data_IF_489435769593
#
_entry.id   IF_489435769593
#
_cell.length_a   1.000
_cell.length_b   1.000
_cell.length_c   1.000
_cell.angle_alpha   90.00
_cell.angle_beta   90.00
_cell.angle_gamma   90.00
#
_symmetry.space_group_name_H-M   'P 1'
#
loop_
_entity.id
_entity.type
_entity.pdbx_description
1 polymer ?
#
# COMPACT_ATOMS: atom_id res chain seq x y z
N UNK A 1 -19.72 19.80 -5.03
CA UNK A 1 -17.87 20.15 -5.20
C UNK A 1 -17.47 19.04 -6.18
N UNK A 2 -16.28 19.47 -6.92
CA UNK A 2 -15.95 19.00 -7.87
C UNK A 2 -14.91 17.80 -6.98
N UNK A 3 -14.41 16.13 -6.98
CA UNK A 3 -13.32 15.93 -6.31
C UNK A 3 -12.26 16.00 -6.83
N UNK A 4 -11.36 16.15 -5.96
CA UNK A 4 -10.04 16.88 -6.71
C UNK A 4 -9.45 15.21 -6.97
N UNK A 5 -8.42 14.96 -7.71
CA UNK A 5 -7.52 13.94 -8.38
C UNK A 5 -6.98 12.66 -7.18
N UNK A 6 -6.22 13.49 -6.36
CA UNK A 6 -6.03 12.07 -5.00
C UNK A 6 -7.22 11.56 -4.62
N UNK A 7 -8.02 12.70 -4.20
CA UNK A 7 -9.87 12.01 -3.87
C UNK A 7 -10.45 10.54 -4.73
N UNK A 8 -10.11 10.93 -6.29
CA UNK A 8 -10.98 9.86 -6.92
C UNK A 8 -9.78 8.82 -6.92
N UNK A 9 -8.25 9.11 -6.68
CA UNK A 9 -7.09 7.94 -6.72
C UNK A 9 -7.49 7.16 -5.57
N UNK A 10 -7.96 7.95 -4.30
CA UNK A 10 -7.92 6.97 -3.16
C UNK A 10 -9.00 6.29 -2.78
N UNK A 11 -10.06 6.97 -3.73
CA UNK A 11 -11.55 6.39 -3.54
C UNK A 11 -11.54 5.01 -4.42
N UNK A 12 -10.19 4.86 -5.96
CA UNK A 12 -10.09 3.81 -6.75
C UNK A 12 -9.65 2.98 -5.75
N UNK A 13 -8.40 3.17 -4.95
CA UNK A 13 -7.58 1.95 -4.57
C UNK A 13 -8.68 1.33 -2.78
N UNK A 14 -9.75 2.48 -2.80
CA UNK A 14 -10.10 1.88 -1.48
C UNK A 14 -11.61 0.83 -1.72
N UNK A 15 -11.56 1.12 -3.45
CA UNK A 15 -12.91 0.37 -3.95
C UNK A 15 -11.57 -1.48 -4.82
N UNK A 16 -10.83 -0.96 -5.32
CA UNK A 16 -10.09 -1.81 -5.32
C UNK A 16 -9.91 -2.79 -3.78
N UNK A 17 -9.37 -2.15 -2.41
CA UNK A 17 -9.39 -3.30 -1.30
C UNK A 17 -10.33 -4.11 -0.95
N UNK A 18 -11.52 -3.47 -1.17
CA UNK A 18 -12.75 -3.74 -1.13
C UNK A 18 -13.04 -5.26 -1.29
N UNK A 19 -12.58 -5.54 -3.05
CA UNK A 19 -12.10 -6.66 -3.56
C UNK A 19 -11.10 -7.78 -4.20
N UNK A 20 -9.87 -7.06 -2.93
CA UNK A 20 -9.22 -8.00 -2.61
C UNK A 20 -9.19 -9.19 -2.11
N UNK A 21 -8.57 -10.25 -1.89
CA UNK A 21 -8.23 -11.44 -1.19
C UNK A 21 -7.68 -10.97 0.39
N UNK A 22 -7.90 -12.24 1.04
CA UNK A 22 -7.02 -11.86 2.08
C UNK A 22 -5.75 -11.77 2.42
N UNK A 23 -4.63 -12.65 1.20
CA UNK A 23 -3.63 -12.70 0.90
C UNK A 23 -2.97 -11.32 -0.01
N UNK A 24 -4.06 -10.97 -1.59
CA UNK A 24 -3.91 -9.88 -1.84
C UNK A 24 -3.91 -8.40 -0.75
N UNK A 25 -4.64 -8.35 0.76
CA UNK A 25 -4.41 -7.51 1.70
C UNK A 25 -3.17 -7.58 2.03
N UNK A 26 -2.96 -8.75 2.76
CA UNK A 26 -1.67 -9.29 3.27
C UNK A 26 -0.02 -8.79 2.24
N UNK A 27 -0.40 -9.11 1.40
CA UNK A 27 0.85 -8.35 0.23
C UNK A 27 0.89 -7.11 0.06
N UNK A 28 -0.37 -6.30 0.02
CA UNK A 28 -0.64 -4.69 0.11
C UNK A 28 -0.04 -4.64 1.31
N UNK A 29 -0.13 -5.01 2.69
CA UNK A 29 0.32 -4.46 3.66
C UNK A 29 1.86 -4.03 4.09
N UNK A 30 2.19 -4.85 3.36
CA UNK A 30 3.88 -5.12 3.50
C UNK A 30 4.35 -3.86 2.55
N UNK A 31 3.81 -3.49 1.51
CA UNK A 31 3.60 -3.17 -0.06
C UNK A 31 3.22 -1.39 0.92
N UNK A 32 2.68 -0.91 1.30
CA UNK A 32 2.57 0.02 2.54
C UNK A 32 3.06 0.59 3.67
N UNK A 33 3.92 -0.51 4.06
CA UNK A 33 5.04 -0.90 5.52
C UNK A 33 6.32 -0.16 4.83
N UNK A 34 6.28 -0.73 3.78
CA UNK A 34 7.62 -0.71 2.96
C UNK A 34 7.59 1.32 2.39
N UNK A 35 6.69 1.67 2.20
CA UNK A 35 6.46 2.75 2.19
C UNK A 35 6.25 4.26 2.94
N UNK A 36 5.98 3.91 4.03
CA UNK A 36 5.60 4.66 4.94
C UNK A 36 6.91 4.48 6.28
N UNK A 37 6.90 3.62 6.08
CA UNK A 37 8.40 3.39 7.11
C UNK A 37 9.89 3.76 6.93
N UNK A 38 10.22 4.60 7.18
CA UNK A 38 11.50 5.13 6.32
C UNK A 38 12.90 4.49 6.35
N UNK A 39 12.98 3.14 6.42
CA UNK A 39 14.09 2.46 6.73
C UNK A 39 13.78 1.03 6.59
N UNK A 40 12.89 0.73 5.81
CA UNK A 40 12.56 -1.04 5.40
C UNK A 40 13.23 -0.91 4.13
N UNK A 41 14.86 -1.62 3.85
CA UNK A 41 15.09 -1.77 3.41
C UNK A 41 14.89 -3.49 2.70
N UNK A 42 13.52 -3.74 1.91
CA UNK A 42 12.87 -4.38 1.36
C UNK A 42 12.28 -4.23 -0.13
N UNK A 43 13.45 -3.42 -0.93
CA UNK A 43 13.60 -2.82 -2.14
C UNK A 43 13.77 -4.22 -3.13
N UNK A 44 13.75 -5.09 -2.48
CA UNK A 44 13.75 -6.53 -3.24
C UNK A 44 12.48 -6.89 -3.53
N UNK A 45 10.81 -6.64 -3.29
CA UNK A 45 9.81 -6.93 -3.43
C UNK A 45 9.45 -6.92 -4.95
N UNK A 46 10.13 -4.86 -5.49
CA UNK A 46 10.28 -4.72 -6.62
C UNK A 46 11.09 -5.68 -7.56
N UNK A 47 12.15 -5.47 -7.20
CA UNK A 47 13.36 -6.07 -7.72
C UNK A 47 13.09 -7.71 -7.91
N UNK A 48 12.08 -8.02 -6.99
CA UNK A 48 11.95 -9.82 -7.13
C UNK A 48 10.54 -10.56 -8.01
N UNK A 49 9.54 -9.16 -8.27
CA UNK A 49 9.19 -9.20 -9.71
C UNK A 49 10.10 -8.98 -10.78
N UNK A 50 10.96 -7.92 -11.10
CA UNK A 50 12.10 -7.80 -11.61
C UNK A 50 12.35 -8.54 -12.09
N UNK A 51 13.43 -9.57 -11.52
CA UNK A 51 14.10 -10.88 -11.83
C UNK A 51 13.35 -12.07 -12.39
N UNK A 52 12.29 -12.11 -11.88
CA UNK A 52 11.62 -13.04 -13.20
C UNK A 52 11.27 -12.83 -14.45
N UNK A 53 11.40 -13.08 -15.45
CA UNK A 53 11.48 -12.90 -16.67
C UNK A 53 10.05 -13.84 -17.00
N UNK A 54 8.83 -13.83 -16.58
CA UNK A 54 7.84 -14.29 -16.98
C UNK A 54 7.19 -14.20 -17.79
N UNK A 55 7.04 -14.97 -18.92
CA UNK A 55 6.12 -14.66 -20.61
C UNK A 55 4.76 -14.30 -20.34
N UNK A 56 4.06 -14.50 -18.23
CA UNK A 56 2.88 -14.39 -18.01
C UNK A 56 2.55 -12.87 -18.36
N UNK A 57 1.44 -12.04 -19.00
CA UNK A 57 0.68 -10.88 -18.64
C UNK A 57 0.91 -10.68 -16.99
N UNK A 58 0.93 -9.51 -16.46
CA UNK A 58 0.77 -9.45 -14.89
C UNK A 58 -1.03 -9.24 -14.56
N UNK A 59 -0.93 -9.92 -13.28
CA UNK A 59 -2.32 -9.79 -13.10
C UNK A 59 -2.96 -8.31 -12.53
N UNK A 60 -4.16 -8.49 -12.85
CA UNK A 60 -4.68 -7.12 -12.55
C UNK A 60 -4.35 -6.16 -11.26
N UNK A 61 -4.55 -7.40 -10.07
CA UNK A 61 -3.97 -6.88 -8.85
C UNK A 61 -2.06 -6.29 -8.71
N UNK A 62 -1.86 -6.86 -9.81
CA UNK A 62 -0.14 -6.29 -10.17
C UNK A 62 -0.45 -4.79 -10.61
N UNK A 63 -1.14 -4.73 -11.50
CA UNK A 63 -1.49 -3.25 -12.09
C UNK A 63 -1.60 -2.13 -10.83
N UNK A 64 -2.68 -2.26 -10.26
CA UNK A 64 -3.66 -1.95 -9.38
C UNK A 64 -2.30 -1.45 -8.46
N UNK A 65 -1.48 -2.53 -7.80
CA UNK A 65 -0.37 -2.01 -7.17
C UNK A 65 0.26 -0.84 -7.37
N UNK A 66 0.39 -1.23 -9.06
CA UNK A 66 1.43 -0.06 -9.43
C UNK A 66 1.18 1.41 -10.08
N UNK A 67 -0.03 1.31 -9.81
CA UNK A 67 -0.98 2.50 -9.94
C UNK A 67 -0.92 3.59 -8.27
N UNK A 68 -1.18 2.23 -7.71
CA UNK A 68 -1.36 2.69 -6.09
C UNK A 68 0.17 3.26 -5.66
N UNK A 69 1.34 2.94 -6.27
CA UNK A 69 2.65 3.36 -5.72
C UNK A 69 2.85 4.75 -6.46
N UNK A 70 2.18 4.81 -7.97
CA UNK A 70 2.67 6.03 -8.47
C UNK A 70 1.97 7.11 -7.36
N UNK A 71 0.58 6.62 -7.70
CA UNK A 71 -0.14 7.91 -6.86
C UNK A 71 -0.05 8.59 -4.84
N UNK A 72 0.49 7.29 -4.64
CA UNK A 72 0.96 7.31 -3.61
C UNK A 72 2.26 8.59 -3.04
N UNK A 73 3.27 8.06 -4.48
CA UNK A 73 4.17 8.79 -4.28
C UNK A 73 3.95 10.48 -4.83
N UNK A 74 2.90 10.81 -5.24
CA UNK A 74 3.19 11.67 -5.68
C UNK A 74 1.64 12.71 -4.51
N UNK A 75 1.14 12.20 -2.94
CA UNK A 75 -0.05 12.10 -2.36
C UNK A 75 1.23 13.20 -1.00
N UNK A 76 0.75 13.91 -0.90
CA UNK A 76 1.16 14.76 0.49
C UNK A 76 0.73 13.91 1.65
N UNK A 77 1.46 14.44 2.71
CA UNK A 77 0.94 13.58 4.12
C UNK A 77 -0.45 14.00 4.17
N UNK A 78 -1.18 14.68 4.49
CA UNK A 78 -2.58 15.15 4.43
C UNK A 78 -3.35 13.85 3.68
N UNK A 79 -3.42 13.95 2.54
CA UNK A 79 -3.91 12.83 1.27
C UNK A 79 -3.55 10.85 1.80
N UNK A 80 -2.56 10.73 2.53
CA UNK A 80 -2.01 9.61 2.78
C UNK A 80 -2.77 9.40 3.74
N UNK A 81 -2.72 10.49 5.10
CA UNK A 81 -3.41 10.28 6.40
C UNK A 81 -5.18 9.95 6.09
N UNK A 82 -6.04 10.79 4.86
CA UNK A 82 -6.99 10.76 4.23
C UNK A 82 -7.37 9.03 3.83
N UNK A 83 -6.32 8.51 2.81
CA UNK A 83 -6.26 7.36 2.75
C UNK A 83 -6.74 6.10 3.80
N UNK A 84 -5.37 6.35 4.81
CA UNK A 84 -5.58 5.22 5.92
C UNK A 84 -6.44 5.73 6.73
N UNK A 85 -7.42 6.54 6.62
CA UNK A 85 -8.56 6.81 7.80
C UNK A 85 -9.90 6.32 6.77
N UNK A 86 -9.80 6.22 6.18
CA UNK A 86 -10.59 5.82 4.51
C UNK A 86 -10.38 4.06 4.91
N UNK A 87 -8.98 3.54 4.61
CA UNK A 87 -8.72 1.78 5.14
C UNK A 87 -9.40 1.38 6.46
N UNK A 88 -9.25 2.10 7.46
CA UNK A 88 -9.80 2.26 8.15
C UNK A 88 -11.33 1.63 8.87
N UNK A 89 -11.79 2.29 8.19
CA UNK A 89 -13.50 2.35 7.77
C UNK A 89 -13.88 1.59 7.10
N UNK A 90 -13.27 0.96 6.74
CA UNK A 90 -13.52 -0.29 5.38
C UNK A 90 -12.71 -1.71 6.60
N UNK A 91 -11.97 -1.69 6.71
CA UNK A 91 -11.20 -2.97 7.40
C UNK A 91 -10.02 -2.49 8.96
N UNK A 92 -10.88 -2.32 9.89
CA UNK A 92 -10.23 -1.75 11.25
C UNK A 92 -8.87 -2.62 11.69
N UNK A 93 -9.12 -3.87 11.02
CA UNK A 93 -8.44 -5.04 11.40
C UNK A 93 -7.09 -5.11 10.59
N UNK A 94 -7.06 -4.60 9.69
CA UNK A 94 -6.31 -4.16 8.58
C UNK A 94 -5.28 -3.14 9.10
N UNK A 95 -5.84 -2.22 9.39
CA UNK A 95 -4.88 -0.84 9.77
C UNK A 95 -4.59 -1.29 11.32
N UNK A 96 -5.00 -1.83 12.02
CA UNK A 96 -4.19 -1.86 13.52
C UNK A 96 -3.44 -3.09 13.45
N UNK A 97 -3.41 -3.78 12.71
CA UNK A 97 -2.09 -5.01 11.87
C UNK A 97 -1.13 -4.01 11.72
N UNK A 98 -1.84 -3.20 10.47
CA UNK A 98 -0.50 -1.91 10.12
C UNK A 98 0.44 -1.39 11.00
N UNK A 99 -0.45 -0.78 11.69
CA UNK A 99 0.16 0.10 12.77
C UNK A 99 0.91 -1.01 14.01
N UNK A 100 0.65 -2.22 14.22
CA UNK A 100 1.06 -2.70 15.34
C UNK A 100 2.84 -3.65 14.27
N UNK A 101 2.89 -3.70 13.19
CA UNK A 101 3.75 -3.96 12.45
C UNK A 101 4.86 -3.03 11.89
N UNK A 102 3.94 -1.52 12.09
CA UNK A 102 4.86 -0.47 11.82
C UNK A 102 5.69 0.51 12.93
N UNK A 103 5.11 0.35 14.25
CA UNK A 103 5.58 0.05 15.50
C UNK A 103 6.71 -0.56 15.78
N UNK A 104 6.51 -2.05 15.60
CA UNK A 104 7.48 -3.23 15.45
C UNK A 104 8.82 -3.01 14.33
N UNK A 105 8.86 -2.43 13.35
CA UNK A 105 9.69 -1.91 12.53
C UNK A 105 10.48 -0.52 13.04
N UNK A 106 9.61 0.42 13.23
CA UNK A 106 10.36 1.86 14.06
C UNK A 106 10.98 1.21 15.58
N UNK A 107 10.71 0.45 16.10
CA UNK A 107 11.35 -0.04 17.54
C UNK A 107 12.41 -0.88 17.74
N UNK A 108 12.85 -1.47 16.08
CA UNK A 108 14.13 -2.46 15.96
C UNK A 108 15.01 -1.73 15.41
N UNK A 109 15.06 -0.65 15.56
CA UNK A 109 16.79 0.23 15.54
C UNK A 109 17.45 -0.05 16.78
N UNK A 110 18.66 -0.61 17.34
CA UNK A 110 19.38 -0.23 18.28
C UNK A 110 20.84 0.04 17.49
N UNK A 111 21.65 1.41 17.42
CA UNK A 111 22.50 2.15 17.86
C UNK A 111 23.66 1.97 16.52
#
# INVERSE_FOLDING_TARGET
>A
MALSNSEREIQCVTHWFKSWSPFQKQDFLKDLLDKLVPNNLDTLFDSMKGLGVSDRPPSIFQCQLKLFSEWFGEWNDAERNDFLLRLRGLDSEFVKTFEEEAQKLTSVTPT
#
